data_IF_552484560103
#
_entry.id   IF_552484560103
#
_cell.length_a   1.000
_cell.length_b   1.000
_cell.length_c   1.000
_cell.angle_alpha   90.00
_cell.angle_beta   90.00
_cell.angle_gamma   90.00
#
_symmetry.space_group_name_H-M   'P 1'
#
loop_
_entity.id
_entity.type
_entity.pdbx_description
1 polymer ?
#
# COMPACT_ATOMS: atom_id res chain seq x y z
N UNK A 1 -61.72 41.41 1.66
CA UNK A 1 -60.97 41.87 2.72
C UNK A 1 -60.01 40.55 2.60
N UNK A 2 -58.55 40.98 2.44
CA UNK A 2 -58.03 42.25 2.31
C UNK A 2 -56.65 41.82 1.12
N UNK A 3 -56.18 42.61 0.30
CA UNK A 3 -54.98 42.95 0.04
C UNK A 3 -53.62 43.20 0.90
N UNK A 4 -52.96 43.30 0.20
CA UNK A 4 -51.27 44.17 1.15
C UNK A 4 -51.01 43.60 1.94
N UNK A 5 -49.42 43.81 2.29
CA UNK A 5 -48.59 42.88 3.15
C UNK A 5 -48.16 41.74 2.89
N UNK A 6 -46.88 41.14 2.56
CA UNK A 6 -45.78 41.95 2.89
C UNK A 6 -44.75 41.16 1.76
N UNK A 7 -44.25 41.72 0.58
CA UNK A 7 -43.08 41.56 -0.20
C UNK A 7 -41.84 42.40 0.51
N UNK A 8 -41.44 42.37 1.44
CA UNK A 8 -41.26 43.04 2.32
C UNK A 8 -40.01 42.40 3.23
N UNK A 9 -39.91 41.58 2.92
CA UNK A 9 -38.84 40.30 3.39
C UNK A 9 -38.23 39.74 3.02
N UNK A 10 -37.24 39.84 2.19
CA UNK A 10 -36.61 39.18 1.50
C UNK A 10 -35.63 39.69 0.08
N UNK A 11 -35.19 40.79 0.88
CA UNK A 11 -33.58 41.27 0.74
C UNK A 11 -32.53 41.18 1.81
N UNK A 12 -32.24 39.91 2.01
CA UNK A 12 -31.36 39.79 3.25
C UNK A 12 -30.34 38.27 3.09
N UNK A 13 -30.72 38.29 1.74
CA UNK A 13 -29.84 37.12 1.18
C UNK A 13 -29.37 36.97 0.46
N UNK A 14 -28.03 37.43 0.28
CA UNK A 14 -27.30 37.94 -1.78
C UNK A 14 -26.73 36.78 -2.03
N UNK A 15 -27.75 36.66 -2.86
CA UNK A 15 -27.27 35.93 -4.10
C UNK A 15 -27.62 36.53 -5.36
N UNK A 16 -26.35 37.34 -6.39
CA UNK A 16 -26.83 37.86 -7.66
C UNK A 16 -27.26 36.79 -8.85
N UNK A 17 -28.58 37.06 -9.31
CA UNK A 17 -29.75 36.94 -9.86
C UNK A 17 -28.99 36.79 -11.68
N UNK A 18 -28.65 35.35 -12.53
CA UNK A 18 -28.15 35.61 -14.10
C UNK A 18 -29.38 36.35 -14.79
N UNK A 19 -29.22 36.80 -15.41
CA UNK A 19 -30.60 37.87 -16.27
C UNK A 19 -29.82 37.09 -18.09
N UNK A 20 -30.65 36.53 -18.72
CA UNK A 20 -30.14 36.19 -19.78
C UNK A 20 -31.10 36.74 -20.82
N UNK A 21 -30.17 37.72 -22.01
CA UNK A 21 -30.54 38.35 -22.90
C UNK A 21 -30.52 37.80 -24.17
N UNK A 22 -31.35 37.30 -24.62
CA UNK A 22 -31.38 37.41 -26.47
C UNK A 22 -31.57 38.26 -27.11
N UNK A 23 -30.55 38.46 -27.92
CA UNK A 23 -30.51 40.05 -29.33
C UNK A 23 -30.83 39.02 -30.21
N UNK A 24 -31.56 38.85 -31.11
CA UNK A 24 -31.67 38.66 -33.10
C UNK A 24 -30.56 39.67 -33.67
N UNK A 25 -30.67 38.84 -35.31
CA UNK A 25 -29.91 39.18 -36.51
C UNK A 25 -28.67 40.03 -36.64
N UNK A 26 -27.90 40.29 -37.73
CA UNK A 26 -28.23 39.48 -39.40
C UNK A 26 -26.85 39.60 -40.03
N UNK A 27 -26.89 38.68 -40.86
CA UNK A 27 -26.01 38.41 -42.13
C UNK A 27 -24.53 38.74 -42.44
N UNK A 28 -23.77 37.45 -43.23
CA UNK A 28 -22.20 38.10 -43.43
C UNK A 28 -21.58 36.70 -43.92
N UNK A 29 -22.35 36.44 -45.07
CA UNK A 29 -21.55 35.31 -46.17
C UNK A 29 -20.62 34.66 -46.05
N UNK A 30 -20.22 32.99 -46.57
CA UNK A 30 -18.98 32.38 -47.51
C UNK A 30 -18.23 32.25 -47.16
N UNK A 31 -17.47 31.19 -47.13
CA UNK A 31 -17.08 30.30 -47.92
C UNK A 31 -16.81 28.60 -47.83
N UNK A 32 -17.34 28.11 -48.71
CA UNK A 32 -17.42 26.62 -48.70
C UNK A 32 -15.85 26.63 -48.81
N UNK A 33 -15.17 25.00 -48.43
CA UNK A 33 -15.77 23.62 -49.31
C UNK A 33 -14.42 22.47 -48.20
N UNK A 34 -13.88 21.46 -48.77
CA UNK A 34 -14.34 20.33 -47.71
C UNK A 34 -13.58 19.07 -48.02
N UNK A 35 -13.55 17.74 -46.67
CA UNK A 35 -13.36 16.48 -46.56
C UNK A 35 -12.40 16.25 -47.53
N UNK A 36 -11.04 15.43 -46.39
CA UNK A 36 -10.00 15.01 -46.89
C UNK A 36 -10.19 13.14 -48.02
N UNK A 37 -9.12 12.67 -48.54
CA UNK A 37 -8.75 11.64 -47.67
C UNK A 37 -7.09 11.26 -48.72
N UNK A 38 -6.34 10.33 -48.18
CA UNK A 38 -5.18 9.58 -48.49
C UNK A 38 -4.16 9.63 -48.98
N UNK A 39 -2.99 9.05 -48.50
CA UNK A 39 -2.25 8.00 -49.29
C UNK A 39 -1.16 8.17 -50.67
N UNK A 40 -0.19 8.08 -50.36
CA UNK A 40 1.04 7.70 -51.25
C UNK A 40 2.15 8.52 -51.53
N UNK A 41 3.72 8.31 -51.21
CA UNK A 41 4.34 7.06 -51.98
C UNK A 41 5.71 7.10 -51.11
N UNK A 42 6.19 5.96 -50.60
CA UNK A 42 7.80 6.06 -50.44
C UNK A 42 8.83 6.26 -51.48
N UNK A 43 9.67 6.60 -51.50
CA UNK A 43 10.67 6.34 -51.86
C UNK A 43 12.32 7.12 -51.36
N UNK A 44 13.55 6.40 -50.60
CA UNK A 44 14.34 5.98 -51.32
C UNK A 44 15.31 7.92 -50.71
N UNK A 45 16.31 7.90 -49.80
CA UNK A 45 17.90 7.66 -50.24
C UNK A 45 18.51 7.28 -48.83
N UNK A 46 19.16 6.42 -49.28
CA UNK A 46 20.81 5.93 -47.86
C UNK A 46 21.93 6.73 -48.37
N UNK A 47 22.48 7.14 -46.46
CA UNK A 47 23.78 7.38 -46.53
C UNK A 47 24.24 6.62 -45.27
N UNK A 48 25.13 5.80 -45.52
CA UNK A 48 25.81 5.20 -44.76
C UNK A 48 27.22 6.31 -44.65
N UNK A 49 27.56 6.54 -43.54
CA UNK A 49 29.10 6.82 -43.35
C UNK A 49 29.56 6.30 -42.00
N UNK A 50 30.00 5.48 -42.45
CA UNK A 50 31.49 4.62 -41.58
C UNK A 50 32.60 5.11 -41.66
N UNK A 51 33.60 5.64 -40.25
CA UNK A 51 34.98 6.33 -40.67
C UNK A 51 35.44 5.69 -39.31
N UNK A 52 36.78 5.27 -39.84
CA UNK A 52 37.56 4.50 -38.53
C UNK A 52 38.89 5.46 -38.50
N UNK A 53 39.58 4.96 -38.02
CA UNK A 53 41.47 5.38 -37.85
C UNK A 53 41.24 6.72 -36.80
N UNK A 54 41.59 6.38 -35.13
CA UNK A 54 43.11 6.22 -34.68
C UNK A 54 44.14 7.01 -34.94
N UNK A 55 44.55 7.93 -34.15
CA UNK A 55 46.22 7.95 -34.37
C UNK A 55 47.00 8.78 -32.90
N UNK A 56 47.28 8.31 -31.85
CA UNK A 56 48.85 8.90 -31.24
C UNK A 56 48.65 9.67 -30.20
N UNK A 57 49.01 9.27 -28.93
CA UNK A 57 49.68 9.99 -27.71
C UNK A 57 50.69 10.50 -28.19
N UNK A 58 51.47 11.82 -27.72
CA UNK A 58 52.36 11.41 -26.25
C UNK A 58 51.91 12.22 -24.90
N UNK A 59 51.95 11.99 -23.77
CA UNK A 59 53.18 12.51 -22.99
C UNK A 59 52.82 13.95 -22.10
N UNK A 60 52.79 14.32 -21.03
CA UNK A 60 53.61 13.69 -19.73
C UNK A 60 53.09 15.08 -18.21
N UNK A 61 53.25 13.98 -17.11
CA UNK A 61 53.58 14.26 -16.04
C UNK A 61 52.65 15.73 -15.42
N UNK A 62 52.04 15.64 -13.83
CA UNK A 62 53.00 15.60 -13.18
C UNK A 62 52.01 15.28 -11.50
N UNK A 63 53.12 14.55 -11.14
CA UNK A 63 52.68 14.25 -9.30
C UNK A 63 52.34 14.69 -8.23
N UNK A 64 51.78 14.51 -7.05
CA UNK A 64 52.11 13.69 -6.40
C UNK A 64 50.55 14.21 -4.77
N UNK A 65 50.06 13.03 -4.38
CA UNK A 65 49.53 12.72 -3.04
C UNK A 65 48.99 12.29 -2.57
N UNK A 66 49.60 10.97 -1.99
CA UNK A 66 49.39 10.08 -1.04
C UNK A 66 48.62 10.16 0.07
N UNK A 67 47.47 8.98 0.71
CA UNK A 67 47.52 9.07 1.67
C UNK A 67 47.03 7.45 1.63
N UNK A 68 47.68 6.46 1.72
CA UNK A 68 47.80 5.22 2.32
C UNK A 68 47.61 5.02 3.81
N UNK A 69 46.17 3.68 4.12
CA UNK A 69 46.64 2.84 5.28
C UNK A 69 45.49 2.72 5.40
N UNK A 70 44.63 1.39 5.71
CA UNK A 70 45.34 0.29 6.11
C UNK A 70 43.70 -1.16 5.86
N UNK A 71 44.68 -1.94 4.52
CA UNK A 71 43.89 -3.25 5.54
C UNK A 71 44.67 -4.43 6.12
N UNK A 72 43.73 -5.03 6.80
CA UNK A 72 44.01 -6.69 7.74
C UNK A 72 43.28 -7.23 7.32
N UNK A 73 43.60 -8.15 6.22
CA UNK A 73 42.85 -9.50 6.27
C UNK A 73 43.39 -10.56 7.52
N UNK A 74 41.74 -11.14 7.74
CA UNK A 74 42.96 -12.41 8.68
C UNK A 74 41.50 -14.03 7.91
N UNK A 75 42.92 -14.31 6.65
CA UNK A 75 42.02 -15.90 6.83
C UNK A 75 42.35 -16.82 7.67
N UNK A 76 42.14 -17.91 8.01
CA UNK A 76 42.83 -19.09 8.72
C UNK A 76 42.16 -20.02 7.49
N UNK A 77 43.20 -20.91 7.27
CA UNK A 77 43.19 -22.05 6.55
C UNK A 77 43.61 -23.14 7.06
N UNK A 78 42.38 -24.48 6.96
CA UNK A 78 43.75 -25.69 6.73
C UNK A 78 41.97 -26.24 6.34
N UNK A 79 42.40 -27.85 5.29
CA UNK A 79 43.43 -28.07 4.62
C UNK A 79 42.44 -29.32 3.81
N UNK A 80 43.47 -29.45 2.73
CA UNK A 80 43.51 -30.55 1.44
C UNK A 80 43.57 -32.40 2.04
N UNK A 81 42.53 -33.01 1.32
CA UNK A 81 42.56 -34.22 0.45
C UNK A 81 43.35 -35.84 1.48
N UNK A 82 43.25 -36.83 1.23
CA UNK A 82 42.99 -37.16 -0.30
C UNK A 82 41.56 -38.63 -0.40
N UNK A 83 41.64 -38.69 -1.90
CA UNK A 83 40.47 -39.60 -2.22
C UNK A 83 40.77 -41.18 -1.99
N UNK A 84 40.05 -41.94 -1.79
CA UNK A 84 40.08 -43.90 -2.06
C UNK A 84 38.38 -43.85 -2.60
N UNK A 85 38.39 -44.60 -3.59
CA UNK A 85 37.81 -45.42 -4.47
C UNK A 85 36.57 -46.46 -3.61
N UNK A 86 35.27 -46.75 -4.01
CA UNK A 86 34.89 -47.86 -3.88
C UNK A 86 33.78 -47.88 -5.12
N UNK A 87 33.21 -49.01 -5.60
CA UNK A 87 32.24 -48.90 -6.86
C UNK A 87 30.80 -49.79 -6.47
N UNK A 88 29.81 -49.31 -6.58
CA UNK A 88 28.96 -50.17 -6.71
C UNK A 88 27.56 -49.75 -8.03
N UNK A 89 26.74 -50.38 -8.28
CA UNK A 89 25.96 -49.66 -9.63
C UNK A 89 24.62 -49.80 -10.02
N UNK A 90 24.04 -48.78 -10.63
CA UNK A 90 22.73 -49.01 -10.52
C UNK A 90 21.85 -49.99 -11.12
N UNK A 91 20.66 -50.38 -10.56
CA UNK A 91 19.24 -50.92 -11.70
C UNK A 91 18.22 -50.14 -11.98
N UNK A 92 17.75 -49.77 -13.23
CA UNK A 92 17.01 -49.55 -14.19
C UNK A 92 15.91 -50.36 -13.73
N UNK A 93 14.72 -49.67 -13.40
CA UNK A 93 13.25 -50.53 -14.05
C UNK A 93 12.49 -49.07 -14.67
N UNK A 94 11.67 -49.30 -15.88
CA UNK A 94 11.21 -48.87 -17.13
C UNK A 94 9.95 -48.35 -17.40
N UNK A 95 9.92 -47.31 -18.01
CA UNK A 95 8.63 -46.56 -18.71
C UNK A 95 7.16 -47.45 -19.20
N UNK A 96 6.30 -47.18 -19.01
CA UNK A 96 5.06 -47.52 -20.33
C UNK A 96 3.52 -46.69 -19.93
N UNK A 97 3.69 -45.28 -20.11
CA UNK A 97 2.90 -45.26 -21.62
C UNK A 97 1.28 -45.12 -21.51
N UNK A 98 0.54 -44.21 -21.31
CA UNK A 98 -0.86 -43.96 -21.66
C UNK A 98 -1.78 -44.82 -22.43
N UNK A 99 -2.89 -44.42 -22.68
CA UNK A 99 -3.79 -43.27 -23.35
C UNK A 99 -4.81 -42.49 -22.75
N UNK A 100 -5.32 -41.57 -22.85
CA UNK A 100 -6.28 -40.66 -23.18
C UNK A 100 -7.78 -41.50 -23.73
N UNK A 101 -8.91 -41.02 -23.37
CA UNK A 101 -9.97 -39.90 -24.36
C UNK A 101 -11.51 -40.02 -23.90
N UNK A 102 -12.33 -38.67 -24.09
CA UNK A 102 -13.17 -38.20 -24.35
C UNK A 102 -14.96 -38.54 -23.76
N UNK A 103 -15.00 -37.13 -23.60
CA UNK A 103 -16.69 -36.76 -23.30
C UNK A 103 -17.46 -37.67 -23.08
N UNK A 104 -18.34 -37.35 -22.04
CA UNK A 104 -19.51 -36.57 -21.59
C UNK A 104 -20.86 -36.59 -21.08
N UNK A 105 -21.56 -35.16 -21.20
CA UNK A 105 -22.57 -35.43 -20.14
C UNK A 105 -23.95 -35.51 -21.25
N UNK A 106 -25.08 -35.38 -20.64
CA UNK A 106 -25.78 -35.14 -19.33
C UNK A 106 -27.46 -35.58 -18.65
N UNK A 107 -27.45 -35.41 -17.72
CA UNK A 107 -28.94 -35.19 -17.07
C UNK A 107 -29.65 -36.46 -16.69
N UNK A 108 -30.29 -36.44 -15.97
CA UNK A 108 -31.85 -36.83 -15.16
C UNK A 108 -31.90 -37.71 -13.74
N UNK A 109 -32.53 -36.97 -12.89
CA UNK A 109 -33.59 -37.32 -11.97
C UNK A 109 -34.09 -38.64 -11.40
N UNK A 110 -33.95 -38.34 -9.88
CA UNK A 110 -34.49 -39.37 -9.13
C UNK A 110 -35.06 -40.95 -8.61
N UNK A 111 -34.38 -41.06 -7.19
CA UNK A 111 -34.68 -41.97 -6.40
C UNK A 111 -34.09 -42.41 -5.37
N UNK A 112 -34.49 -41.91 -4.38
CA UNK A 112 -33.76 -42.54 -2.80
C UNK A 112 -34.22 -44.38 -2.75
N UNK A 113 -33.30 -44.88 -2.05
CA UNK A 113 -33.71 -46.33 -1.37
C UNK A 113 -34.26 -46.43 0.01
N UNK A 114 -35.15 -46.50 0.54
CA UNK A 114 -34.88 -46.71 1.80
C UNK A 114 -33.75 -47.60 2.48
N UNK A 115 -33.35 -47.37 3.74
CA UNK A 115 -32.85 -48.52 3.76
C UNK A 115 -33.62 -49.11 5.22
N UNK A 116 -33.96 -49.99 5.95
CA UNK A 116 -34.52 -50.66 6.97
C UNK A 116 -33.38 -50.90 8.12
N UNK A 117 -34.35 -50.45 9.23
CA UNK A 117 -33.58 -50.78 10.41
C UNK A 117 -33.72 -51.92 10.96
N UNK A 118 -32.83 -52.62 12.07
CA UNK A 118 -33.31 -53.84 12.80
C UNK A 118 -33.62 -53.13 14.42
N UNK A 119 -34.62 -54.31 14.83
CA UNK A 119 -35.00 -53.48 16.42
C UNK A 119 -34.22 -54.48 17.30
N UNK A 120 -33.37 -53.72 18.36
CA UNK A 120 -33.22 -53.87 19.64
C UNK A 120 -33.59 -53.14 20.52
N UNK A 121 -34.35 -52.81 21.05
CA UNK A 121 -34.15 -51.35 22.23
C UNK A 121 -34.43 -52.41 23.78
N UNK A 122 -33.63 -52.10 24.42
CA UNK A 122 -33.92 -52.45 25.85
C UNK A 122 -34.84 -51.63 26.71
N UNK A 123 -35.60 -51.95 27.10
CA UNK A 123 -36.55 -50.98 28.34
C UNK A 123 -35.68 -50.46 29.58
N UNK A 124 -35.91 -49.28 29.61
CA UNK A 124 -35.34 -48.60 30.53
C UNK A 124 -36.35 -47.67 31.48
N UNK A 125 -37.21 -48.06 32.13
CA UNK A 125 -38.41 -47.44 33.08
C UNK A 125 -37.70 -47.34 34.22
N UNK A 126 -37.81 -46.00 34.57
CA UNK A 126 -37.13 -45.64 35.86
C UNK A 126 -37.30 -43.86 35.81
N UNK A 127 -38.77 -43.90 36.81
CA UNK A 127 -38.60 -42.29 36.86
C UNK A 127 -37.78 -41.56 37.68
N UNK A 128 -36.29 -40.86 37.25
CA UNK A 128 -35.82 -39.65 37.86
C UNK A 128 -36.44 -38.22 37.37
N UNK A 129 -37.03 -37.35 38.43
CA UNK A 129 -36.90 -36.39 38.21
C UNK A 129 -35.76 -35.54 38.08
N UNK A 130 -34.85 -34.55 37.24
CA UNK A 130 -34.01 -34.08 36.92
C UNK A 130 -33.62 -33.29 37.86
N UNK A 131 -32.68 -33.57 38.62
CA UNK A 131 -31.87 -32.48 39.82
C UNK A 131 -31.22 -31.53 39.23
N UNK A 132 -31.79 -30.24 39.49
CA UNK A 132 -31.03 -28.73 38.79
C UNK A 132 -28.93 -28.92 39.39
N UNK A 133 -28.84 -29.25 38.81
CA UNK A 133 -27.20 -28.82 38.53
C UNK A 133 -26.87 -27.50 38.36
N UNK A 134 -26.46 -26.80 39.64
CA UNK A 134 -25.93 -25.97 39.24
C UNK A 134 -24.68 -25.53 38.22
N UNK A 135 -25.16 -24.15 37.69
CA UNK A 135 -23.83 -24.29 36.88
C UNK A 135 -22.46 -23.71 37.65
N UNK A 136 -21.55 -24.52 37.34
CA UNK A 136 -20.21 -24.93 37.96
C UNK A 136 -19.42 -24.09 36.76
N UNK A 137 -18.73 -22.59 37.21
CA UNK A 137 -18.32 -21.70 36.28
C UNK A 137 -17.10 -22.57 35.78
N UNK A 138 -16.77 -22.28 34.66
CA UNK A 138 -15.95 -23.13 33.68
C UNK A 138 -14.66 -22.07 33.90
N UNK A 139 -13.67 -22.18 35.12
CA UNK A 139 -12.85 -21.15 35.07
C UNK A 139 -11.75 -21.64 33.97
N UNK A 140 -11.31 -20.18 33.23
CA UNK A 140 -10.13 -20.68 32.42
C UNK A 140 -8.59 -21.02 32.97
N UNK A 141 -8.80 -21.60 33.98
CA UNK A 141 -7.57 -22.16 34.60
C UNK A 141 -6.38 -22.67 33.47
N UNK A 142 -6.87 -23.84 32.29
CA UNK A 142 -6.27 -24.57 31.77
C UNK A 142 -5.16 -23.23 30.11
N UNK A 143 -6.13 -21.93 30.31
CA UNK A 143 -5.53 -20.85 29.68
C UNK A 143 -4.44 -20.32 30.45
N UNK A 144 -4.54 -19.76 31.90
CA UNK A 144 -3.56 -19.93 33.06
C UNK A 144 -2.51 -20.26 33.84
N UNK A 145 -2.79 -21.70 33.48
CA UNK A 145 -1.52 -22.91 33.22
C UNK A 145 -0.48 -22.91 32.15
N UNK A 146 -0.81 -22.32 30.93
CA UNK A 146 -0.41 -22.26 29.39
C UNK A 146 0.59 -20.87 29.79
N UNK A 147 -0.12 -20.26 30.81
CA UNK A 147 0.77 -18.64 30.77
C UNK A 147 2.00 -18.96 31.75
N UNK A 148 1.63 -20.03 32.29
CA UNK A 148 2.74 -19.84 33.85
C UNK A 148 3.92 -20.36 32.95
N UNK A 149 3.91 -21.59 32.10
CA UNK A 149 5.46 -22.31 31.73
C UNK A 149 6.32 -22.11 30.60
N UNK A 150 6.45 -20.68 30.29
CA UNK A 150 7.38 -20.41 29.21
C UNK A 150 8.28 -19.03 30.26
N UNK A 151 9.38 -19.71 30.50
CA UNK A 151 9.95 -18.29 31.59
C UNK A 151 10.69 -17.10 30.68
N UNK A 152 9.62 -16.35 30.44
CA UNK A 152 10.04 -15.20 29.63
C UNK A 152 8.50 -14.49 29.67
N UNK A 153 8.65 -13.81 30.12
CA UNK A 153 6.76 -12.74 30.28
C UNK A 153 7.24 -11.99 28.78
N UNK A 154 6.27 -12.54 27.59
CA UNK A 154 6.63 -11.84 26.44
C UNK A 154 5.66 -10.59 26.98
N UNK A 155 6.19 -9.75 26.09
CA UNK A 155 5.93 -8.23 26.84
C UNK A 155 4.47 -7.69 26.16
N UNK A 156 4.04 -8.22 25.71
CA UNK A 156 2.49 -8.16 25.51
C UNK A 156 1.05 -8.86 25.60
N UNK A 157 2.09 -10.17 26.22
CA UNK A 157 0.76 -11.01 26.88
C UNK A 157 -0.05 -10.66 27.49
N UNK A 158 -1.28 -11.08 26.56
CA UNK A 158 -2.97 -11.19 26.91
C UNK A 158 -3.24 -10.14 26.08
N UNK A 159 -2.65 -9.08 26.10
CA UNK A 159 -3.26 -7.69 24.95
C UNK A 159 -3.85 -7.40 23.82
N UNK A 160 -4.69 -6.83 23.94
CA UNK A 160 -5.47 -6.99 22.74
C UNK A 160 -5.28 -5.54 21.65
N UNK A 161 -4.86 -6.14 20.45
CA UNK A 161 -4.57 -4.56 19.96
C UNK A 161 -5.35 -5.17 18.45
N UNK A 162 -5.98 -4.09 18.45
CA UNK A 162 -6.88 -3.22 17.20
C UNK A 162 -5.59 -2.71 16.01
N UNK A 163 -5.84 -3.51 14.99
CA UNK A 163 -5.68 -3.21 13.74
C UNK A 163 -6.04 -2.58 12.57
N UNK A 164 -5.79 -1.51 12.26
CA UNK A 164 -6.98 -0.54 11.37
C UNK A 164 -6.44 -0.52 9.80
N UNK A 165 -5.39 -1.08 9.65
CA UNK A 165 -4.44 -1.07 8.32
C UNK A 165 -5.17 -2.19 7.12
N UNK A 166 -5.30 -2.29 6.18
CA UNK A 166 -5.39 -3.09 4.87
C UNK A 166 -5.25 -3.93 5.52
N UNK A 167 -6.06 -5.54 5.19
CA UNK A 167 -5.80 -6.79 5.37
C UNK A 167 -4.45 -6.97 4.87
N UNK A 168 -3.81 -6.75 3.76
CA UNK A 168 -2.79 -7.56 3.22
C UNK A 168 -1.36 -6.63 3.73
N UNK A 169 -1.57 -5.13 4.74
CA UNK A 169 -0.48 -4.81 4.99
C UNK A 169 -0.50 -5.14 6.82
N UNK A 170 -1.79 -5.49 7.05
CA UNK A 170 -1.83 -6.21 8.69
C UNK A 170 -1.08 -7.20 9.07
N UNK A 171 -0.96 -8.17 8.38
CA UNK A 171 -0.43 -9.48 8.21
C UNK A 171 1.04 -9.52 8.89
N UNK A 172 2.15 -9.04 8.80
CA UNK A 172 3.00 -8.37 8.96
C UNK A 172 3.40 -8.18 10.52
N UNK A 173 2.62 -7.12 10.84
CA UNK A 173 2.27 -6.30 11.82
C UNK A 173 1.40 -7.62 13.27
N UNK A 174 0.61 -8.05 12.55
CA UNK A 174 -0.30 -8.90 13.45
C UNK A 174 0.88 -10.45 13.42
N UNK A 175 1.21 -11.25 12.61
CA UNK A 175 2.60 -11.81 12.81
C UNK A 175 3.51 -11.63 14.47
N UNK A 176 3.88 -10.56 14.15
CA UNK A 176 4.53 -9.69 14.91
C UNK A 176 3.87 -9.32 16.53
N UNK A 177 2.72 -9.35 16.92
CA UNK A 177 2.14 -8.53 17.81
C UNK A 177 1.88 -10.02 18.26
N UNK A 178 1.48 -11.11 17.61
CA UNK A 178 1.12 -12.86 18.01
C UNK A 178 2.51 -13.04 19.22
N UNK A 179 3.96 -13.14 18.01
CA UNK A 179 5.26 -13.39 18.68
C UNK A 179 5.23 -12.86 20.34
N UNK A 180 5.17 -11.52 20.33
CA UNK A 180 5.34 -10.79 21.43
C UNK A 180 4.62 -10.61 21.97
N UNK A 181 2.86 -11.68 21.98
CA UNK A 181 2.18 -11.85 22.86
C UNK A 181 0.88 -11.57 23.46
N UNK A 182 0.67 -10.54 22.32
CA UNK A 182 -0.57 -9.80 22.14
C UNK A 182 -1.67 -10.86 21.29
N UNK A 183 -2.95 -10.65 21.30
CA UNK A 183 -3.74 -10.63 20.46
C UNK A 183 -4.57 -9.89 19.59
N UNK A 184 -3.94 -9.57 17.84
CA UNK A 184 -4.31 -8.76 17.16
C UNK A 184 -6.01 -8.65 17.09
N UNK A 185 -6.96 -8.32 17.13
CA UNK A 185 -8.47 -7.46 16.44
C UNK A 185 -8.00 -7.04 14.94
N UNK A 186 -8.83 -7.69 14.35
CA UNK A 186 -8.68 -7.67 12.87
C UNK A 186 -10.02 -6.39 12.80
N UNK A 187 -9.67 -4.68 12.55
CA UNK A 187 -10.68 -3.79 12.03
C UNK A 187 -9.84 -2.88 10.49
N UNK A 188 -10.00 -4.00 9.49
CA UNK A 188 -9.23 -2.55 8.55
C UNK A 188 -10.91 -1.92 8.18
N UNK A 189 -9.73 -0.67 8.27
CA UNK A 189 -10.99 0.68 8.51
C UNK A 189 -10.69 1.12 6.96
N UNK A 190 -10.02 0.71 6.18
CA UNK A 190 -9.70 0.80 4.27
C UNK A 190 -8.78 -0.28 3.86
N UNK A 191 -9.71 -0.21 2.93
CA UNK A 191 -8.87 -0.73 1.49
C UNK A 191 -8.60 -0.45 0.39
N UNK A 192 -7.19 -1.60 -0.07
CA UNK A 192 -6.73 -0.81 -1.73
C UNK A 192 -7.55 -1.32 -2.75
N UNK A 193 -8.14 -0.46 -3.76
CA UNK A 193 -8.77 -0.64 -5.16
C UNK A 193 -8.06 -0.86 -6.21
N UNK A 194 -7.53 -1.61 -7.15
CA UNK A 194 -7.16 -1.64 -8.33
C UNK A 194 -8.07 -0.48 -9.05
N UNK A 195 -7.07 0.30 -9.68
CA UNK A 195 -7.82 1.09 -10.83
C UNK A 195 -8.82 0.46 -11.45
N UNK A 196 -9.82 0.83 -12.02
CA UNK A 196 -10.61 0.63 -12.84
C UNK A 196 -9.80 0.81 -14.62
N UNK A 197 -10.64 0.10 -15.93
CA UNK A 197 -10.49 -0.03 -16.82
C UNK A 197 -10.18 1.47 -17.64
N UNK A 198 -10.36 2.67 -17.04
CA UNK A 198 -10.31 3.90 -17.81
C UNK A 198 -9.15 4.84 -16.87
N UNK A 199 -9.05 4.09 -15.57
CA UNK A 199 -7.92 4.67 -15.14
C UNK A 199 -6.53 3.48 -15.58
N UNK A 200 -6.90 2.19 -15.41
CA UNK A 200 -5.80 1.54 -16.14
C UNK A 200 -5.25 2.06 -17.17
N UNK A 201 -6.08 2.62 -18.12
CA UNK A 201 -5.82 3.08 -19.78
C UNK A 201 -4.92 4.42 -19.44
N UNK A 202 -5.47 5.23 -18.87
CA UNK A 202 -4.20 6.35 -18.17
C UNK A 202 -2.97 5.77 -17.29
N UNK A 203 -3.10 4.65 -16.75
CA UNK A 203 -1.88 4.45 -16.07
C UNK A 203 -0.76 4.09 -17.20
N UNK A 204 -1.46 3.42 -18.13
CA UNK A 204 -0.66 2.75 -19.18
C UNK A 204 -0.01 3.83 -20.02
N UNK A 205 -0.85 4.68 -20.47
CA UNK A 205 -0.60 6.32 -21.66
C UNK A 205 0.84 6.55 -20.43
N UNK A 206 0.48 6.85 -19.27
CA UNK A 206 1.83 7.71 -18.72
C UNK A 206 2.62 6.77 -18.76
N UNK A 207 2.70 5.63 -18.56
CA UNK A 207 3.98 4.70 -18.17
C UNK A 207 4.75 4.58 -19.77
N UNK A 208 3.71 4.25 -21.19
CA UNK A 208 4.63 4.24 -22.55
C UNK A 208 4.97 6.06 -22.96
N UNK A 209 4.61 6.52 -21.95
CA UNK A 209 5.54 8.67 -22.11
C UNK A 209 5.75 8.92 -21.37
N UNK A 210 6.56 8.04 -20.62
CA UNK A 210 7.85 8.23 -19.66
C UNK A 210 9.10 9.32 -20.24
N UNK A 211 9.38 8.87 -21.56
CA UNK A 211 9.64 10.10 -22.01
C UNK A 211 9.69 11.78 -22.13
N UNK A 212 8.15 11.37 -21.78
CA UNK A 212 7.97 13.29 -21.87
C UNK A 212 8.35 13.63 -20.29
N UNK A 213 8.54 12.70 -19.04
CA UNK A 213 8.82 12.91 -17.95
C UNK A 213 10.28 13.18 -17.46
N UNK A 214 10.43 14.16 -16.88
CA UNK A 214 12.39 14.19 -16.05
C UNK A 214 12.07 13.27 -15.09
N UNK A 215 11.18 13.33 -14.46
CA UNK A 215 11.40 12.54 -12.79
C UNK A 215 9.91 11.69 -12.63
N UNK A 216 10.03 10.35 -12.39
CA UNK A 216 9.26 9.44 -11.83
C UNK A 216 9.57 9.76 -10.60
N UNK A 217 8.67 10.24 -9.65
CA UNK A 217 8.35 9.72 -8.15
C UNK A 217 7.59 9.01 -7.46
N UNK A 218 8.42 8.30 -6.38
CA UNK A 218 7.39 6.87 -6.05
C UNK A 218 7.26 6.59 -4.41
N UNK A 219 6.44 7.25 -4.22
CA UNK A 219 6.33 8.18 -2.61
C UNK A 219 5.43 6.80 -1.43
N UNK A 220 4.83 5.88 -2.17
CA UNK A 220 4.32 5.05 -0.97
C UNK A 220 4.04 3.61 -1.64
N UNK A 221 4.28 2.60 -0.88
CA UNK A 221 4.24 1.09 -1.47
C UNK A 221 3.19 0.46 -2.29
N UNK A 222 1.92 1.24 -1.96
CA UNK A 222 0.76 0.85 -2.61
C UNK A 222 0.59 1.44 -3.78
N UNK A 223 0.87 2.24 -4.39
CA UNK A 223 1.25 3.28 -5.22
C UNK A 223 2.25 3.13 -6.48
N UNK A 224 3.70 2.83 -5.76
CA UNK A 224 4.67 2.05 -6.20
C UNK A 224 3.97 0.97 -6.47
N UNK A 225 3.76 -0.49 -6.43
CA UNK A 225 3.01 -1.37 -6.39
C UNK A 225 2.05 -1.39 -7.48
N UNK A 226 0.99 -0.25 -7.79
CA UNK A 226 -0.15 -0.48 -8.41
C UNK A 226 0.47 -0.10 -10.19
N UNK A 227 1.88 1.50 -9.69
CA UNK A 227 2.56 2.07 -10.94
C UNK A 227 3.09 0.00 -11.45
N UNK A 228 3.78 -0.46 -11.05
CA UNK A 228 4.91 -1.35 -11.13
C UNK A 228 3.95 -2.49 -12.07
N UNK A 229 3.15 -2.93 -11.60
CA UNK A 229 1.94 -3.90 -12.17
C UNK A 229 2.10 -3.49 -13.43
N UNK A 230 1.16 -2.03 -13.56
CA UNK A 230 0.59 -1.97 -14.91
C UNK A 230 2.06 -2.04 -16.00
N UNK A 231 3.35 -1.10 -15.19
CA UNK A 231 4.56 -1.15 -16.38
C UNK A 231 4.81 -2.57 -16.51
N UNK A 232 5.00 -3.72 -15.52
CA UNK A 232 4.98 -4.43 -15.77
C UNK A 232 4.47 -5.79 -16.96
N UNK A 233 3.23 -4.94 -16.93
CA UNK A 233 1.67 -5.67 -17.86
C UNK A 233 2.43 -5.18 -19.63
N UNK A 234 2.76 -4.08 -19.33
CA UNK A 234 3.17 -3.42 -20.74
C UNK A 234 4.38 -4.02 -20.86
N UNK A 235 5.44 -4.49 -20.44
CA UNK A 235 6.74 -5.16 -20.54
C UNK A 235 6.42 -6.99 -20.49
N UNK A 236 4.97 -7.20 -20.62
CA UNK A 236 5.17 -8.67 -20.56
C UNK A 236 5.27 -9.65 -19.67
N UNK A 237 5.27 -8.95 -18.76
CA UNK A 237 5.80 -9.13 -17.32
C UNK A 237 7.38 -9.62 -16.64
N UNK A 238 7.89 -9.03 -17.84
CA UNK A 238 9.59 -9.30 -17.48
C UNK A 238 10.10 -7.91 -16.96
N UNK A 239 10.98 -8.13 -15.92
CA UNK A 239 11.33 -7.11 -15.21
C UNK A 239 12.75 -6.54 -16.00
N UNK A 240 12.83 -7.38 -16.71
CA UNK A 240 14.27 -6.45 -17.06
C UNK A 240 13.88 -5.82 -18.53
N UNK A 241 12.47 -6.31 -19.03
CA UNK A 241 12.29 -5.78 -19.89
C UNK A 241 11.97 -4.15 -19.52
N UNK A 242 11.51 -4.33 -18.24
CA UNK A 242 10.81 -2.61 -17.33
C UNK A 242 12.19 -2.26 -17.06
N UNK A 243 12.94 -2.61 -16.61
CA UNK A 243 14.61 -2.01 -16.55
C UNK A 243 14.71 -1.20 -17.90
N UNK A 244 15.28 -2.04 -18.61
CA UNK A 244 15.43 -1.48 -20.36
C UNK A 244 14.48 -0.32 -20.71
N UNK A 245 13.31 -0.24 -20.35
CA UNK A 245 12.48 0.63 -20.68
C UNK A 245 12.04 2.15 -20.17
N UNK A 246 12.64 1.78 -18.84
CA UNK A 246 12.51 2.65 -17.80
C UNK A 246 14.54 3.51 -17.96
N UNK A 247 15.28 2.81 -18.19
CA UNK A 247 16.70 3.17 -18.59
C UNK A 247 16.08 3.89 -20.11
N UNK A 248 15.58 3.55 -21.27
CA UNK A 248 15.40 3.86 -22.34
C UNK A 248 14.47 5.12 -22.52
N UNK A 249 14.36 5.57 -21.35
CA UNK A 249 12.98 6.72 -21.54
C UNK A 249 13.49 7.84 -21.20
N UNK A 250 15.39 7.37 -20.47
CA UNK A 250 15.83 8.93 -19.80
C UNK A 250 15.40 9.03 -18.65
N UNK A 251 13.99 8.78 -17.98
CA UNK A 251 13.47 9.38 -16.87
C UNK A 251 13.98 8.88 -15.79
N UNK A 252 14.37 9.90 -14.85
CA UNK A 252 15.26 9.80 -13.72
C UNK A 252 13.97 9.28 -12.46
N UNK A 253 14.33 8.06 -11.94
CA UNK A 253 13.30 7.68 -10.78
C UNK A 253 13.90 7.87 -9.33
N UNK A 254 12.88 8.75 -8.72
CA UNK A 254 13.01 9.00 -7.28
C UNK A 254 12.32 8.44 -6.37
N UNK A 255 12.60 7.42 -5.30
CA UNK A 255 12.04 6.66 -4.65
C UNK A 255 12.15 7.21 -3.20
N UNK A 256 11.31 7.00 -2.07
CA UNK A 256 11.61 6.96 -0.95
C UNK A 256 11.75 5.48 -0.54
N UNK A 257 11.96 4.96 0.64
CA UNK A 257 12.78 3.78 0.79
C UNK A 257 11.52 2.46 0.67
N UNK A 258 10.25 2.86 0.76
CA UNK A 258 9.49 1.83 0.74
C UNK A 258 9.94 1.42 -1.16
N UNK A 259 9.32 2.30 -2.03
CA UNK A 259 9.48 2.36 -3.42
C UNK A 259 10.85 1.85 -3.64
N UNK A 260 11.60 2.80 -3.21
CA UNK A 260 13.09 2.14 -3.28
C UNK A 260 13.41 0.55 -3.23
N UNK A 261 12.95 0.01 -2.06
CA UNK A 261 12.92 -1.50 -2.05
C UNK A 261 12.07 -2.42 -2.64
N UNK A 262 11.10 -1.61 -3.67
CA UNK A 262 10.17 -2.41 -4.20
C UNK A 262 10.58 -2.48 -5.70
N UNK A 263 11.46 -1.43 -5.98
CA UNK A 263 12.65 -1.45 -7.47
C UNK A 263 13.40 -2.59 -7.10
N UNK A 264 13.75 -2.43 -5.84
CA UNK A 264 15.41 -3.36 -6.18
C UNK A 264 14.47 -5.08 -5.97
N UNK A 265 14.03 -4.79 -5.26
CA UNK A 265 13.37 -6.72 -5.22
C UNK A 265 12.99 -6.60 -7.24
N UNK A 266 12.89 -6.14 -7.94
CA UNK A 266 12.41 -6.57 -9.15
C UNK A 266 14.28 -6.39 -10.00
N UNK A 267 15.01 -5.92 -9.57
CA UNK A 267 16.69 -5.44 -9.92
C UNK A 267 16.34 -4.35 -10.38
N UNK A 268 15.56 -3.36 -10.17
CA UNK A 268 15.81 -2.13 -10.96
C UNK A 268 16.23 -1.30 -9.46
N UNK A 269 16.89 0.07 -9.87
CA UNK A 269 17.38 0.60 -8.79
C UNK A 269 17.04 2.08 -9.32
N UNK A 270 16.58 2.26 -8.04
CA UNK A 270 16.17 4.43 -8.27
C UNK A 270 17.29 5.34 -8.63
N UNK A 271 17.64 6.22 -8.98
CA UNK A 271 18.52 7.28 -9.60
C UNK A 271 18.58 8.10 -8.53
N UNK A 272 17.59 8.16 -7.48
CA UNK A 272 17.64 9.37 -6.61
C UNK A 272 16.57 8.88 -5.53
N UNK A 273 17.42 8.66 -4.25
CA UNK A 273 17.10 7.98 -2.87
C UNK A 273 17.42 9.10 -1.70
N UNK A 274 16.34 9.26 -1.45
CA UNK A 274 17.19 10.86 -0.20
C UNK A 274 17.03 9.94 0.88
N UNK A 275 18.22 10.69 1.53
CA UNK A 275 18.31 10.27 3.30
C UNK A 275 17.39 10.15 4.04
N UNK A 276 16.86 11.53 4.09
CA UNK A 276 15.26 11.55 4.49
C UNK A 276 14.37 10.77 3.78
N UNK A 277 13.73 9.63 4.14
CA UNK A 277 12.62 9.02 3.50
C UNK A 277 11.30 9.43 3.79
N UNK A 278 11.19 10.89 3.35
CA UNK A 278 10.26 11.64 3.06
C UNK A 278 10.03 12.27 2.30
N UNK A 279 8.39 13.07 1.33
CA UNK A 279 8.66 13.71 0.55
C UNK A 279 9.39 14.86 0.30
N UNK A 280 9.20 15.41 1.70
CA UNK A 280 10.02 17.17 1.75
C UNK A 280 11.58 16.45 1.49
N UNK A 281 12.16 15.04 2.08
CA UNK A 281 13.66 14.95 1.93
C UNK A 281 13.75 14.71 0.07
N UNK A 282 13.00 13.98 -0.71
CA UNK A 282 13.14 13.72 -1.85
C UNK A 282 13.05 15.31 -2.63
N UNK A 283 12.17 15.96 -2.20
CA UNK A 283 12.03 17.45 -2.89
C UNK A 283 13.56 18.17 -2.72
N UNK A 284 13.89 17.84 -1.54
CA UNK A 284 15.34 18.66 -1.06
C UNK A 284 16.46 18.45 -2.11
N UNK A 285 16.36 16.50 -2.00
CA UNK A 285 17.36 16.25 -3.14
C UNK A 285 17.44 16.51 -4.35
N UNK A 286 16.18 16.63 -5.05
CA UNK A 286 16.21 16.95 -6.65
C UNK A 286 16.79 18.34 -6.33
N UNK A 287 16.57 19.56 -5.64
CA UNK A 287 16.17 20.94 -5.96
C UNK A 287 18.20 21.14 -5.75
N UNK A 288 18.57 20.14 -4.42
CA UNK A 288 20.23 19.62 -4.21
C UNK A 288 21.07 19.88 -5.50
N UNK A 289 20.11 18.82 -6.09
CA UNK A 289 20.87 17.89 -7.36
C UNK A 289 20.69 18.64 -8.98
N UNK A 290 19.79 20.03 -8.86
CA UNK A 290 19.15 20.11 -9.81
C UNK A 290 18.53 19.45 -10.60
N UNK A 291 18.45 18.52 -10.51
CA UNK A 291 17.31 17.45 -11.29
C UNK A 291 16.05 17.11 -11.93
N UNK A 292 16.40 18.47 -11.71
CA UNK A 292 14.28 19.10 -12.46
C UNK A 292 14.66 20.45 -12.15
N UNK A 293 14.16 21.06 -13.62
CA UNK A 293 13.99 22.37 -13.98
C UNK A 293 12.75 22.77 -14.57
N UNK A 294 12.83 24.50 -14.51
CA UNK A 294 11.63 25.23 -15.25
C UNK A 294 11.17 24.33 -16.66
N UNK A 295 10.69 24.43 -16.97
CA UNK A 295 9.97 23.48 -18.11
C UNK A 295 9.89 21.40 -17.80
N UNK A 296 10.35 21.37 -17.17
CA UNK A 296 10.51 19.85 -17.35
C UNK A 296 8.74 19.09 -16.54
N UNK A 297 8.74 17.76 -16.74
CA UNK A 297 7.79 17.09 -16.10
C UNK A 297 8.03 16.24 -15.12
N UNK A 298 7.03 16.03 -13.94
CA UNK A 298 7.10 15.35 -12.92
C UNK A 298 6.08 14.16 -13.12
N UNK A 299 6.24 13.06 -13.05
CA UNK A 299 4.90 12.46 -12.62
C UNK A 299 4.86 11.54 -11.63
N UNK A 300 4.30 11.66 -10.63
CA UNK A 300 3.60 11.37 -9.50
C UNK A 300 2.52 10.16 -9.25
N UNK A 301 2.82 9.13 -9.49
CA UNK A 301 2.22 7.93 -8.94
C UNK A 301 1.61 8.07 -7.67
N UNK A 302 0.31 7.73 -7.54
CA UNK A 302 -0.70 8.73 -6.18
C UNK A 302 -1.26 7.83 -5.93
N UNK A 303 -1.78 7.49 -4.89
CA UNK A 303 -3.22 6.91 -4.19
C UNK A 303 -4.27 8.06 -4.19
N UNK A 304 -5.24 7.75 -4.28
CA UNK A 304 -6.64 8.48 -3.97
C UNK A 304 -7.47 8.05 -3.16
N UNK A 305 -7.58 8.89 -2.07
CA UNK A 305 -9.34 8.56 -1.22
C UNK A 305 -10.42 8.66 -1.84
N UNK A 306 -11.49 7.48 -2.03
CA UNK A 306 -12.86 7.70 -2.77
C UNK A 306 -13.86 7.83 -1.77
N UNK A 307 -15.06 8.48 -1.99
CA UNK A 307 -15.62 9.18 -0.98
C UNK A 307 -17.11 7.48 -0.58
N UNK A 308 -17.37 7.69 1.01
CA UNK A 308 -17.14 8.59 1.87
C UNK A 308 -15.86 8.88 2.63
N UNK A 309 -14.85 7.94 2.45
CA UNK A 309 -13.57 8.42 2.87
C UNK A 309 -12.58 9.83 2.27
N UNK A 310 -13.01 10.73 3.88
CA UNK A 310 -12.21 11.69 3.49
C UNK A 310 -11.37 12.14 4.52
N UNK A 311 -10.44 13.02 4.11
CA UNK A 311 -9.10 13.62 4.95
C UNK A 311 -9.39 14.80 5.32
N UNK A 312 -8.89 15.25 7.11
CA UNK A 312 -9.03 16.56 7.18
C UNK A 312 -8.42 17.64 5.98
N UNK A 313 -8.77 18.57 5.61
CA UNK A 313 -8.26 19.32 5.14
C UNK A 313 -6.45 19.84 5.10
N UNK A 314 -6.82 19.97 6.58
CA UNK A 314 -5.09 20.43 7.22
C UNK A 314 -4.29 19.44 6.91
N UNK A 315 -4.54 17.95 6.60
CA UNK A 315 -3.41 17.38 6.39
C UNK A 315 -3.32 17.00 5.07
N UNK A 316 -1.62 17.59 5.06
CA UNK A 316 -1.58 17.35 3.19
C UNK A 316 -1.68 16.16 2.68
N UNK A 317 -1.84 16.06 1.36
CA UNK A 317 -2.40 14.66 0.82
C UNK A 317 -1.01 14.31 0.10
N UNK A 318 -1.32 12.93 0.29
CA UNK A 318 0.52 12.17 -0.46
C UNK A 318 0.51 12.76 -1.91
N UNK A 319 2.05 13.21 -1.62
CA UNK A 319 2.57 13.85 -3.07
C UNK A 319 2.36 15.70 -2.65
N UNK A 320 1.61 16.16 -2.37
CA UNK A 320 1.30 17.57 -2.35
C UNK A 320 2.18 18.33 -2.36
N UNK A 321 3.40 17.88 -1.38
CA UNK A 321 4.82 18.72 -0.80
C UNK A 321 5.69 18.43 -1.92
N UNK A 322 5.73 17.82 -2.79
CA UNK A 322 6.91 17.56 -3.59
C UNK A 322 6.29 18.04 -4.92
N UNK A 323 4.43 18.30 -5.55
CA UNK A 323 4.52 18.69 -6.71
C UNK A 323 4.65 20.47 -5.92
N UNK A 324 4.01 21.44 -4.52
CA UNK A 324 4.63 22.17 -4.65
C UNK A 324 5.33 22.75 -4.74
N UNK A 325 6.26 21.65 -4.47
CA UNK A 325 8.32 22.13 -4.58
C UNK A 325 8.84 22.05 -6.26
N UNK A 326 7.82 20.87 -6.94
CA UNK A 326 8.63 20.91 -8.10
C UNK A 326 7.87 21.81 -8.67
N UNK A 327 6.68 22.32 -8.64
CA UNK A 327 5.79 23.57 -9.42
C UNK A 327 6.74 25.10 -9.20
N UNK A 328 7.35 25.13 -7.84
CA UNK A 328 8.16 26.31 -7.66
C UNK A 328 9.45 26.71 -8.39
N UNK A 329 9.97 25.39 -8.65
CA UNK A 329 10.84 25.01 -9.66
C UNK A 329 10.88 25.77 -11.15
N UNK A 330 9.31 25.89 -11.14
CA UNK A 330 8.63 25.84 -12.83
C UNK A 330 8.79 24.55 -13.84
N UNK A 331 8.64 23.32 -12.94
CA UNK A 331 8.27 21.86 -13.18
C UNK A 331 6.60 22.01 -13.62
N UNK A 332 6.02 21.20 -14.39
CA UNK A 332 5.16 20.64 -14.64
C UNK A 332 4.70 19.56 -13.20
N UNK A 333 3.79 19.08 -12.73
CA UNK A 333 3.78 17.77 -11.95
C UNK A 333 2.03 17.33 -12.22
N UNK A 334 1.98 15.78 -13.02
CA UNK A 334 1.25 14.91 -13.19
C UNK A 334 0.93 14.15 -11.79
N UNK A 335 -0.10 14.10 -11.75
CA UNK A 335 -0.45 13.74 -10.14
C UNK A 335 -1.92 12.31 -10.58
N UNK A 336 -0.83 11.44 -10.96
CA UNK A 336 -1.81 10.18 -11.63
C UNK A 336 -2.42 9.47 -10.24
N UNK A 337 -3.31 9.00 -10.10
CA UNK A 337 -3.84 8.15 -9.25
C UNK A 337 -3.90 6.65 -10.14
N UNK A 338 -2.65 5.57 -9.17
CA UNK A 338 -2.48 4.97 -9.78
C UNK A 338 -3.42 3.58 -8.93
N UNK A 339 -3.90 3.78 -7.54
CA UNK A 339 -5.02 3.23 -7.11
C UNK A 339 -5.92 4.16 -6.10
N UNK A 340 -6.91 3.57 -5.88
CA UNK A 340 -7.70 3.73 -4.65
C UNK A 340 -7.92 3.45 -2.74
N UNK A 341 -8.49 4.52 -1.76
CA UNK A 341 -8.89 3.96 -0.58
C UNK A 341 -9.91 4.11 -0.67
N UNK A 342 -10.82 3.19 -0.11
CA UNK A 342 -12.10 3.48 0.32
C UNK A 342 -12.21 2.73 1.55
N UNK A 343 -13.17 2.84 2.13
CA UNK A 343 -13.85 2.20 3.36
C UNK A 343 -14.51 1.07 3.36
N UNK A 344 -13.82 -0.05 3.80
CA UNK A 344 -14.37 -1.52 3.09
C UNK A 344 -16.14 -1.85 3.90
N UNK A 345 -16.53 -2.44 2.63
CA UNK A 345 -17.73 -2.97 2.54
C UNK A 345 -18.61 -3.49 3.77
N UNK A 346 -17.73 -4.48 4.66
CA UNK A 346 -17.87 -5.19 5.41
C UNK A 346 -17.54 -4.39 7.19
N UNK A 347 -16.97 -3.12 6.65
CA UNK A 347 -16.63 -2.43 8.09
C UNK A 347 -17.54 -1.29 8.38
N UNK A 348 -18.84 -2.30 9.60
CA UNK A 348 -19.61 -1.10 9.90
C UNK A 348 -19.64 -0.95 11.68
N UNK A 349 -20.20 -0.02 12.16
CA UNK A 349 -20.54 0.08 13.43
C UNK A 349 -20.79 -0.80 14.09
N UNK A 350 -21.34 -2.21 13.50
CA UNK A 350 -21.71 -2.64 14.69
C UNK A 350 -21.08 -4.55 14.48
N UNK A 351 -19.61 -4.19 13.88
CA UNK A 351 -18.65 -4.95 13.90
C UNK A 351 -18.19 -5.82 15.43
N UNK A 352 -17.74 -6.94 15.90
CA UNK A 352 -17.31 -6.98 17.29
C UNK A 352 -16.16 -6.23 17.83
N UNK A 353 -15.16 -6.25 16.74
CA UNK A 353 -14.40 -5.09 17.15
C UNK A 353 -14.51 -3.75 17.75
N UNK A 354 -15.34 -3.40 16.63
CA UNK A 354 -16.21 -1.88 17.22
C UNK A 354 -16.91 -2.30 18.60
N UNK A 355 -17.87 -3.36 19.07
CA UNK A 355 -18.31 -2.83 19.96
C UNK A 355 -16.89 -3.48 21.21
N UNK A 356 -16.11 -4.32 20.92
CA UNK A 356 -14.58 -4.36 21.61
C UNK A 356 -14.28 -2.79 22.26
N UNK A 357 -13.89 -2.45 21.45
CA UNK A 357 -13.22 -0.86 21.49
C UNK A 357 -13.99 0.08 21.95
N UNK A 358 -15.36 0.13 21.57
CA UNK A 358 -16.75 1.25 22.62
C UNK A 358 -16.67 0.51 23.93
N UNK A 359 -16.85 -0.78 24.06
CA UNK A 359 -17.03 -1.66 25.59
C UNK A 359 -15.70 -1.01 26.36
N UNK A 360 -14.68 -0.82 25.81
CA UNK A 360 -13.01 -0.15 26.57
C UNK A 360 -11.79 -1.48 26.61
N UNK A 361 -12.90 -2.99 26.17
CA UNK A 361 -12.12 -4.06 25.39
C UNK A 361 -11.02 -4.11 24.59
N UNK A 362 -10.16 -3.30 23.91
CA UNK A 362 -9.38 -3.34 23.63
C UNK A 362 -7.89 -2.61 24.03
N UNK A 363 -6.71 -3.13 24.13
CA UNK A 363 -5.20 -2.42 25.03
C UNK A 363 -4.98 -1.34 24.25
N UNK A 364 -4.65 -1.85 22.98
CA UNK A 364 -4.20 -0.80 22.07
C UNK A 364 -5.04 -0.42 20.78
N UNK A 365 -4.46 0.68 19.71
CA UNK A 365 -5.01 0.74 18.30
C UNK A 365 -3.42 0.82 17.45
N UNK A 366 -3.30 0.74 16.59
CA UNK A 366 -2.10 0.62 15.74
C UNK A 366 -3.05 1.60 14.52
N UNK A 367 -2.71 3.04 14.44
CA UNK A 367 -2.91 3.72 13.14
C UNK A 367 -2.20 3.80 11.89
N UNK A 368 -1.89 3.50 11.09
CA UNK A 368 -0.33 3.75 9.87
C UNK A 368 -0.74 4.92 8.98
N UNK A 369 -2.14 5.04 8.64
CA UNK A 369 -2.04 6.63 7.88
C UNK A 369 -3.33 7.87 8.26
N UNK A 370 -3.41 8.41 7.89
CA UNK A 370 -4.28 9.56 8.17
C UNK A 370 -5.82 9.48 7.87
N UNK A 371 -5.63 8.09 6.77
CA UNK A 371 -6.65 7.71 5.86
C UNK A 371 -7.59 6.35 6.65
N UNK A 372 -6.59 5.70 7.69
CA UNK A 372 -7.04 5.10 8.55
C UNK A 372 -7.90 5.55 9.59
N UNK A 373 -7.17 6.77 10.22
CA UNK A 373 -7.88 7.48 11.45
C UNK A 373 -9.05 7.85 11.33
N UNK A 374 -8.81 8.59 10.05
CA UNK A 374 -10.35 9.12 9.45
C UNK A 374 -11.82 8.37 9.55
N UNK A 375 -10.97 7.30 8.51
CA UNK A 375 -12.09 6.04 8.53
C UNK A 375 -12.46 5.28 10.04
N UNK A 376 -11.54 5.53 11.14
CA UNK A 376 -11.81 5.01 12.36
C UNK A 376 -12.40 5.68 13.17
N UNK A 377 -12.59 7.28 13.16
CA UNK A 377 -13.37 7.95 13.74
C UNK A 377 -14.77 8.23 13.01
N UNK A 378 -14.83 7.57 11.93
CA UNK A 378 -16.14 8.08 11.43
C UNK A 378 -16.88 6.93 11.96
N UNK A 379 -15.75 5.34 12.45
CA UNK A 379 -17.09 4.39 12.76
C UNK A 379 -17.36 4.69 14.12
N UNK A 380 -16.41 5.49 15.13
CA UNK A 380 -17.09 5.47 16.53
C UNK A 380 -17.25 6.80 16.68
N UNK A 381 -17.44 7.72 15.58
CA UNK A 381 -18.33 9.07 16.06
C UNK A 381 -17.59 10.06 16.56
N UNK A 382 -16.40 9.85 15.91
CA UNK A 382 -15.16 11.32 16.17
C UNK A 382 -14.52 10.73 17.27
N UNK A 383 -13.35 11.86 17.68
CA UNK A 383 -12.81 11.45 18.91
C UNK A 383 -13.25 10.92 20.69
N UNK A 384 -14.83 11.92 20.59
CA UNK A 384 -15.63 11.94 21.87
C UNK A 384 -16.12 10.76 21.57
N UNK A 385 -16.61 9.74 20.65
CA UNK A 385 -17.37 8.66 20.48
C UNK A 385 -16.85 7.63 21.48
N UNK A 386 -15.93 7.53 22.04
CA UNK A 386 -15.32 6.69 22.93
C UNK A 386 -15.04 7.37 24.39
N UNK A 387 -15.33 6.52 25.43
CA UNK A 387 -15.76 7.37 26.90
C UNK A 387 -13.96 7.08 27.60
N UNK A 388 -13.14 6.03 26.95
CA UNK A 388 -11.80 6.01 27.16
C UNK A 388 -11.25 5.39 25.77
N UNK A 389 -10.01 6.27 25.34
CA UNK A 389 -9.55 6.18 24.31
C UNK A 389 -8.15 4.57 24.81
N UNK A 390 -8.09 3.47 24.00
CA UNK A 390 -6.75 2.45 24.09
C UNK A 390 -5.63 3.20 23.99
N UNK A 391 -4.52 2.72 24.42
CA UNK A 391 -3.37 3.31 24.04
C UNK A 391 -3.23 3.79 22.46
N UNK A 392 -3.23 4.73 21.66
CA UNK A 392 -3.39 5.06 20.40
C UNK A 392 -1.25 4.69 20.69
N UNK A 393 -1.17 4.18 19.04
CA UNK A 393 0.42 4.20 18.41
C UNK A 393 -0.20 4.82 17.22
N UNK A 394 0.99 5.40 16.57
CA UNK A 394 0.69 6.44 15.20
C UNK A 394 1.96 5.90 14.30
N UNK A 395 1.77 6.20 13.65
CA UNK A 395 3.13 5.73 12.41
C UNK A 395 3.44 6.89 11.49
N UNK A 396 4.10 7.41 11.71
CA UNK A 396 4.45 8.61 10.01
C UNK A 396 3.89 10.03 10.77
N UNK A 397 5.08 11.24 10.13
CA UNK A 397 4.63 12.16 10.44
C UNK A 397 3.30 13.32 9.85
N UNK A 398 2.84 11.92 8.97
CA UNK A 398 1.25 12.82 8.60
C UNK A 398 0.37 12.02 9.20
N UNK A 399 0.68 11.22 9.87
CA UNK A 399 -0.61 10.28 10.68
C UNK A 399 -0.46 11.00 12.29
N UNK A 400 0.63 11.27 12.46
CA UNK A 400 0.69 11.91 13.84
C UNK A 400 0.00 13.49 13.78
N UNK A 401 0.36 14.07 12.84
CA UNK A 401 -0.03 15.68 12.59
C UNK A 401 -1.85 15.40 12.09
N UNK A 402 -2.44 14.64 11.71
CA UNK A 402 -3.45 14.07 11.62
C UNK A 402 -4.17 14.05 12.77
N UNK A 403 -3.48 13.10 13.91
CA UNK A 403 -3.93 12.54 15.55
C UNK A 403 -3.86 13.92 15.77
N UNK A 404 -2.83 14.98 16.31
CA UNK A 404 -3.10 16.50 16.74
C UNK A 404 -4.14 17.05 16.22
N UNK A 405 -4.46 17.28 14.82
CA UNK A 405 -5.75 17.74 14.05
C UNK A 405 -6.71 17.77 14.96
N UNK A 406 -6.74 16.18 14.83
CA UNK A 406 -8.29 15.90 15.32
C UNK A 406 -8.34 15.34 17.00
N UNK A 407 -7.17 16.51 17.68
CA UNK A 407 -7.04 15.94 19.07
C UNK A 407 -6.88 14.78 19.97
N UNK A 408 -6.63 13.59 19.23
CA UNK A 408 -6.43 12.38 19.65
C UNK A 408 -4.60 11.94 20.19
N UNK A 409 -4.43 11.96 21.69
CA UNK A 409 -3.97 11.85 22.17
C UNK A 409 -3.05 10.90 21.80
N UNK A 410 -1.50 10.68 21.26
CA UNK A 410 -0.90 9.46 20.52
C UNK A 410 0.15 9.15 22.16
N UNK A 411 -0.10 7.65 22.78
CA UNK A 411 0.37 7.39 23.83
C UNK A 411 2.01 6.62 23.02
N UNK A 412 1.71 6.46 21.80
CA UNK A 412 3.37 5.63 21.19
C UNK A 412 3.50 6.29 19.63
N UNK A 413 3.98 7.13 19.78
CA UNK A 413 4.72 7.77 18.61
C UNK A 413 5.77 7.10 17.49
N UNK A 414 5.05 6.90 16.38
CA UNK A 414 6.49 6.41 15.66
C UNK A 414 6.67 6.96 14.59
N UNK A 415 7.96 8.15 14.43
CA UNK A 415 7.88 9.24 13.67
C UNK A 415 8.84 9.08 12.23
N UNK A 416 10.02 8.02 12.03
CA UNK A 416 11.11 7.75 11.48
C UNK A 416 10.69 6.07 11.34
N UNK A 417 10.01 5.94 9.75
CA UNK A 417 9.74 4.33 8.81
C UNK A 417 8.51 4.17 9.94
N UNK A 418 7.88 3.70 8.69
CA UNK A 418 6.90 2.99 8.87
C UNK A 418 6.47 1.62 9.28
N UNK A 419 7.36 1.02 9.97
CA UNK A 419 7.85 -0.80 9.86
C UNK A 419 7.10 -1.00 10.79
N UNK A 420 6.21 -2.10 10.77
CA UNK A 420 5.34 -2.54 11.85
C UNK A 420 6.34 -3.25 13.04
N UNK A 421 7.40 -3.64 13.01
CA UNK A 421 7.91 -4.02 14.13
C UNK A 421 8.14 -2.80 14.79
N UNK A 422 8.49 -1.26 14.58
CA UNK A 422 8.65 -0.33 15.58
C UNK A 422 7.37 -0.12 16.34
N UNK A 423 6.35 -0.03 15.92
CA UNK A 423 5.34 -0.02 16.38
C UNK A 423 4.79 -1.12 17.24
N UNK A 424 4.83 -2.36 17.47
CA UNK A 424 5.80 -3.19 18.77
C UNK A 424 6.52 -3.23 19.79
N UNK A 425 7.80 -3.34 18.76
CA UNK A 425 8.88 -2.12 20.03
C UNK A 425 8.14 -0.91 21.14
N UNK A 426 7.92 -0.12 20.35
CA UNK A 426 7.29 1.02 21.09
C UNK A 426 5.96 0.44 22.19
N UNK A 427 4.98 -0.48 21.56
CA UNK A 427 3.86 -0.92 22.57
C UNK A 427 4.80 -2.11 24.08
N UNK A 428 5.69 -2.63 23.31
CA UNK A 428 6.39 -3.61 24.18
C UNK A 428 6.65 -2.55 25.49
N UNK A 429 7.36 -1.19 25.19
CA UNK A 429 8.02 -0.15 26.02
C UNK A 429 7.05 0.22 26.94
N UNK A 430 5.81 0.33 26.12
CA UNK A 430 4.93 1.14 26.71
C UNK A 430 4.22 0.16 28.03
N UNK A 431 3.72 -0.69 27.89
CA UNK A 431 3.69 -1.66 28.50
C UNK A 431 4.27 -2.57 29.84
N UNK A 432 5.14 -2.77 29.27
CA UNK A 432 6.67 -3.18 30.58
C UNK A 432 6.36 -1.47 31.24
N UNK A 433 6.64 -0.34 30.53
CA UNK A 433 7.08 0.83 32.35
C UNK A 433 5.98 0.86 32.92
N UNK A 434 4.51 0.09 32.32
CA UNK A 434 3.58 -0.21 33.74
C UNK A 434 3.95 -0.93 34.70
N UNK A 435 4.73 -2.05 34.58
CA UNK A 435 4.81 -3.03 35.62
C UNK A 435 5.66 -3.04 36.75
N UNK A 436 6.59 -1.34 36.72
CA UNK A 436 7.69 -0.81 37.11
C UNK A 436 7.11 -0.23 38.83
N UNK A 437 5.89 -0.07 39.49
CA UNK A 437 5.22 0.14 40.04
C UNK A 437 5.19 -1.33 41.41
N UNK A 438 6.73 -1.27 41.91
CA UNK A 438 6.71 -1.78 43.34
C UNK A 438 5.48 -1.88 43.87
#
# INVERSE_FOLDING_TARGET
MAGKATAAAMRSLGYPSMTTRRSTLQHGRMLHSPHSPLLSLMLMLSATICVTDAFSTPGTSVTHGAFRQLATSKCLQAAHMPLTSGRATPKSFSKKAAPACLRCSPALSSAMPRHHLPHNAPRWGGRHRPRRVGAAAMTNAPIERARATLGGSKPLAGKRVLLTQPSTAAAPLAARLIHAGAAPLWLPTIEVLLPNEEETAALQDAVLRLTDYRMLALLSDVAVDAFVNCALALADNDAKALELMLRASQVEVGAIASGATRLRELGIAATLVPLEHSESGLASAIESLGTVSAGDAVLIPTLRSQPPLTIDESVPALGSVLESRMRALGATVDRMGACALVTPVSTTTDTPEVRLLCSGDVDAVCIGSPEELSSLLALVGGVEGLQEWPVVTAAGQRTLAACEAHGLAVQVPVERGGEPWKMVEGLSKHFAAGKLIW
#
